data_IF_495278568735
#
_entry.id   IF_495278568735
#
_cell.length_a   1.000
_cell.length_b   1.000
_cell.length_c   1.000
_cell.angle_alpha   90.00
_cell.angle_beta   90.00
_cell.angle_gamma   90.00
#
_symmetry.space_group_name_H-M   'P 1'
#
loop_
_entity.id
_entity.type
_entity.pdbx_description
1 polymer ?
#
# COMPACT_ATOMS: atom_id res chain seq x y z
N UNK A 1 -10.42 -26.73 -1.86
CA UNK A 1 -9.72 -25.75 -2.25
C UNK A 1 -9.69 -24.39 -1.61
N UNK A 2 -8.69 -24.10 -0.77
CA UNK A 2 -8.25 -22.95 0.24
C UNK A 2 -8.33 -21.72 -0.87
N UNK A 3 -8.76 -20.88 -1.68
CA UNK A 3 -8.87 -19.79 -2.19
C UNK A 3 -8.60 -19.00 -1.28
N UNK A 4 -6.79 -18.48 -1.04
CA UNK A 4 -6.65 -17.75 0.15
C UNK A 4 -7.57 -16.62 -0.64
N UNK A 5 -8.57 -16.32 -0.32
CA UNK A 5 -9.77 -14.71 -0.41
C UNK A 5 -8.50 -13.61 0.05
N UNK A 6 -8.11 -13.28 -1.26
CA UNK A 6 -6.83 -11.91 -0.90
C UNK A 6 -7.57 -11.09 -0.19
N UNK A 7 -7.11 -11.03 0.96
CA UNK A 7 -8.09 -9.86 1.89
C UNK A 7 -7.52 -8.36 0.80
N UNK A 8 -9.22 -8.09 0.68
CA UNK A 8 -9.26 -6.91 -0.37
C UNK A 8 -9.28 -5.30 0.52
N UNK A 9 -8.44 -4.59 -0.21
CA UNK A 9 -8.40 -3.08 0.63
C UNK A 9 -8.58 -2.06 -0.29
N UNK A 10 -8.84 -0.98 0.10
CA UNK A 10 -8.94 0.42 -0.43
C UNK A 10 -7.67 1.31 -0.73
N UNK A 11 -7.40 1.43 -1.31
CA UNK A 11 -5.97 2.63 -1.74
C UNK A 11 -6.96 3.72 -0.90
N UNK A 12 -5.79 4.78 -0.25
CA UNK A 12 -6.39 6.00 0.18
C UNK A 12 -6.18 7.40 -0.63
N UNK A 13 -5.55 6.62 -1.56
CA UNK A 13 -5.14 7.94 -2.66
C UNK A 13 -6.54 7.83 -4.21
N UNK A 14 -6.25 6.86 -4.60
CA UNK A 14 -7.27 6.22 -6.00
C UNK A 14 -8.88 5.84 -5.52
N UNK A 15 -8.91 5.11 -4.37
CA UNK A 15 -9.75 5.22 -3.74
C UNK A 15 -10.26 3.28 -4.35
N UNK A 16 -9.38 3.08 -5.08
CA UNK A 16 -9.65 1.46 -5.92
C UNK A 16 -9.22 0.23 -4.71
N UNK A 17 -10.17 -0.54 -4.69
CA UNK A 17 -10.08 -1.93 -3.67
C UNK A 17 -9.50 -2.29 -4.99
N UNK A 18 -7.52 -3.46 -4.20
CA UNK A 18 -6.76 -3.99 -4.89
C UNK A 18 -6.84 -5.31 -4.25
N UNK A 19 -5.88 -6.44 -4.51
CA UNK A 19 -5.91 -7.57 -3.14
C UNK A 19 -4.50 -6.88 -2.02
N UNK A 20 -4.67 -7.06 -1.57
CA UNK A 20 -4.03 -6.69 -0.37
C UNK A 20 -2.45 -6.44 -0.33
N UNK A 21 -2.09 -7.63 -0.96
CA UNK A 21 -0.87 -8.16 -1.72
C UNK A 21 0.09 -6.50 -2.03
N UNK A 22 -1.27 -5.80 -3.26
CA UNK A 22 -0.83 -4.76 -3.77
C UNK A 22 -0.82 -3.50 -3.15
N UNK A 23 -1.46 -3.44 -1.79
CA UNK A 23 -1.22 -2.05 -0.97
C UNK A 23 0.03 -1.87 -0.48
N UNK A 24 0.48 -1.34 0.28
CA UNK A 24 1.35 -0.44 1.06
C UNK A 24 0.91 0.29 2.17
N UNK A 25 1.05 -0.42 3.72
CA UNK A 25 0.68 0.85 5.16
C UNK A 25 2.03 1.60 5.18
N UNK A 26 2.46 2.84 4.99
CA UNK A 26 2.83 3.88 5.65
C UNK A 26 3.87 3.58 7.03
N UNK A 27 4.30 3.18 7.48
CA UNK A 27 4.90 2.55 8.71
C UNK A 27 5.02 4.11 10.02
N UNK A 28 5.20 5.20 9.40
CA UNK A 28 4.32 6.29 9.88
C UNK A 28 3.36 6.72 10.56
N UNK A 29 2.64 6.61 9.39
CA UNK A 29 0.79 7.10 10.18
C UNK A 29 -0.37 5.79 9.80
N UNK A 30 0.26 4.62 8.88
CA UNK A 30 -0.97 3.66 9.16
C UNK A 30 -1.30 4.00 7.41
N UNK A 31 -1.19 5.14 6.75
CA UNK A 31 -1.75 5.21 5.40
C UNK A 31 -1.71 4.24 4.46
N UNK A 32 -2.60 3.79 4.03
CA UNK A 32 -2.47 2.20 2.94
C UNK A 32 -2.84 3.38 1.41
N UNK A 33 -2.00 2.68 0.63
CA UNK A 33 -2.03 2.78 -1.13
C UNK A 33 -1.75 1.78 -1.48
N UNK A 34 -2.42 1.48 -2.78
CA UNK A 34 -1.72 0.69 -3.52
C UNK A 34 -0.32 0.97 -4.52
N UNK A 35 0.39 -0.18 -4.73
CA UNK A 35 1.41 -0.30 -5.78
C UNK A 35 1.43 1.05 -6.75
N UNK A 36 0.70 1.08 -7.54
CA UNK A 36 0.32 2.09 -8.55
C UNK A 36 0.62 3.68 -8.39
N UNK A 37 -0.18 3.50 -6.70
CA UNK A 37 -0.05 4.90 -6.38
C UNK A 37 1.01 5.23 -5.99
N UNK A 38 1.83 4.21 -5.30
CA UNK A 38 3.46 4.36 -4.50
C UNK A 38 4.29 4.60 -5.20
N UNK A 39 4.29 3.81 -6.40
CA UNK A 39 5.33 4.51 -7.27
C UNK A 39 5.52 5.95 -8.38
N UNK A 40 3.93 5.80 -7.98
CA UNK A 40 3.49 7.86 -8.47
C UNK A 40 3.89 8.83 -7.65
N UNK A 41 4.06 8.34 -6.24
CA UNK A 41 4.84 8.69 -4.74
C UNK A 41 5.73 8.97 -4.32
N UNK A 42 6.83 7.85 -5.43
CA UNK A 42 8.29 7.63 -5.53
C UNK A 42 8.46 7.18 -3.77
N UNK A 43 7.32 6.25 -3.48
CA UNK A 43 7.79 5.56 -1.68
C UNK A 43 7.25 6.79 -0.81
N UNK A 44 7.31 8.16 -1.36
CA UNK A 44 7.13 8.74 0.23
C UNK A 44 5.27 8.92 0.75
N UNK A 45 5.16 9.22 1.68
CA UNK A 45 3.93 8.93 2.07
C UNK A 45 3.29 10.94 1.95
N UNK A 46 2.33 10.88 1.15
CA UNK A 46 1.60 12.23 1.34
C UNK A 46 0.85 12.66 2.33
N UNK A 47 1.00 12.00 3.32
CA UNK A 47 -0.07 12.67 4.86
C UNK A 47 0.73 12.93 5.47
N UNK A 48 2.00 11.70 5.90
CA UNK A 48 3.38 12.43 6.88
C UNK A 48 4.82 12.71 6.36
N UNK A 49 4.78 12.83 5.10
CA UNK A 49 6.00 13.00 4.35
C UNK A 49 6.94 11.66 4.76
N UNK A 50 6.78 10.53 5.76
CA UNK A 50 7.27 9.60 5.89
C UNK A 50 7.93 7.99 4.53
N UNK A 51 8.27 7.30 4.46
CA UNK A 51 8.47 6.06 3.54
C UNK A 51 7.32 5.00 3.96
N UNK A 52 6.96 4.36 2.66
CA UNK A 52 6.48 3.26 2.64
C UNK A 52 7.60 2.16 2.56
N UNK A 53 7.45 1.58 3.89
CA UNK A 53 8.90 0.42 3.81
C UNK A 53 8.27 -0.28 2.90
N UNK A 54 9.76 -0.53 2.01
CA UNK A 54 9.68 -1.93 0.54
C UNK A 54 10.06 -2.81 1.69
N UNK A 55 9.20 -4.06 1.45
CA UNK A 55 9.66 -5.41 1.87
C UNK A 55 10.75 -5.05 0.90
N UNK A 56 11.75 -5.64 2.15
CA UNK A 56 13.43 -5.63 2.15
C UNK A 56 13.60 -6.82 1.47
N UNK A 57 14.03 -6.82 0.26
CA UNK A 57 14.89 -7.90 0.06
C UNK A 57 16.08 -8.67 1.20
N UNK A 58 15.76 -9.81 1.29
CA UNK A 58 16.87 -10.31 2.53
C UNK A 58 17.20 -11.82 1.64
#
# INVERSE_FOLDING_TARGET
>A
MTEKEGIMQECGVCHHVNPSTYNKTCSGCGHIVCLVCLLKENFECSVCGGYFIAPTDY
#
